data_IF_873556831531
#
_entry.id   IF_873556831531
#
_cell.length_a   1.000
_cell.length_b   1.000
_cell.length_c   1.000
_cell.angle_alpha   90.00
_cell.angle_beta   90.00
_cell.angle_gamma   90.00
#
_symmetry.space_group_name_H-M   'P 1'
#
loop_
_entity.id
_entity.type
_entity.pdbx_description
1 polymer ?
#
# COMPACT_ATOMS: atom_id res chain seq x y z
N UNK A 1 30.48 22.06 -4.93
CA UNK A 1 30.72 20.63 -5.09
C UNK A 1 30.84 20.03 -3.86
N UNK A 2 31.62 19.72 -2.56
CA UNK A 2 31.22 18.50 -1.82
C UNK A 2 30.10 18.77 -1.13
N UNK A 3 29.27 19.80 -0.90
CA UNK A 3 27.56 20.03 -0.40
C UNK A 3 26.99 19.70 -1.64
N UNK A 4 27.39 19.73 -3.01
CA UNK A 4 25.95 19.43 -3.90
C UNK A 4 26.67 17.60 -4.13
N UNK A 5 27.59 17.20 -4.34
CA UNK A 5 27.81 15.84 -3.87
C UNK A 5 27.47 15.03 -2.85
N UNK A 6 27.01 15.46 -1.67
CA UNK A 6 26.57 15.23 -0.53
C UNK A 6 24.89 15.25 -0.87
N UNK A 7 24.64 16.25 -1.37
CA UNK A 7 23.11 16.68 -1.87
C UNK A 7 22.61 15.23 -2.44
N UNK A 8 23.64 15.27 -3.72
CA UNK A 8 23.20 14.35 -4.88
C UNK A 8 22.97 12.70 -4.73
N UNK A 9 24.14 12.33 -3.38
CA UNK A 9 24.11 10.92 -3.17
C UNK A 9 23.26 10.24 -2.48
N UNK A 10 22.25 10.69 -1.92
CA UNK A 10 20.80 10.12 -1.31
C UNK A 10 20.07 9.68 -2.47
N UNK A 11 19.75 11.21 -3.26
CA UNK A 11 18.90 10.99 -4.46
C UNK A 11 19.20 9.66 -5.06
N UNK A 12 20.66 9.62 -5.43
CA UNK A 12 21.20 8.32 -6.13
C UNK A 12 21.07 7.34 -5.76
N UNK A 13 20.84 7.07 -4.55
CA UNK A 13 20.86 5.83 -3.80
C UNK A 13 19.14 5.37 -3.65
N UNK A 14 18.74 6.29 -3.69
CA UNK A 14 16.78 6.44 -3.97
C UNK A 14 16.72 5.84 -5.16
N UNK A 15 17.18 6.39 -6.18
CA UNK A 15 16.78 5.93 -7.76
C UNK A 15 17.68 4.56 -8.09
N UNK A 16 18.39 4.13 -7.35
CA UNK A 16 18.82 2.64 -7.29
C UNK A 16 17.90 2.16 -6.49
N UNK A 17 17.63 2.29 -5.24
CA UNK A 17 16.62 1.66 -4.39
C UNK A 17 15.49 1.04 -5.22
N UNK A 18 14.76 2.61 -5.98
CA UNK A 18 13.41 2.41 -6.72
C UNK A 18 13.35 1.18 -7.51
N UNK A 19 14.70 1.29 -8.32
CA UNK A 19 15.00 0.21 -9.56
C UNK A 19 14.98 -1.25 -8.93
N UNK A 20 15.69 -1.48 -7.78
CA UNK A 20 15.80 -2.48 -7.28
C UNK A 20 14.02 -3.29 -6.64
N UNK A 21 13.53 -2.21 -5.91
CA UNK A 21 12.17 -2.22 -5.07
C UNK A 21 11.26 -2.49 -6.78
N UNK A 22 11.08 -2.21 -7.71
CA UNK A 22 10.78 -2.32 -8.95
C UNK A 22 10.69 -4.59 -9.14
N UNK A 23 12.13 -4.66 -9.34
CA UNK A 23 12.66 -6.21 -9.50
C UNK A 23 11.95 -6.63 -8.39
N UNK A 24 11.97 -6.39 -6.64
CA UNK A 24 11.21 -7.03 -6.12
C UNK A 24 9.49 -7.22 -6.13
N UNK A 25 9.23 -6.12 -6.86
CA UNK A 25 7.82 -6.59 -7.22
C UNK A 25 7.41 -7.33 -8.01
N UNK A 26 8.50 -7.21 -8.96
CA UNK A 26 7.78 -8.33 -9.84
C UNK A 26 8.37 -9.61 -9.94
N UNK A 27 9.17 -9.76 -8.30
CA UNK A 27 9.21 -11.14 -8.03
C UNK A 27 8.39 -11.17 -7.05
N UNK A 28 6.88 -10.44 -6.52
CA UNK A 28 6.08 -10.28 -5.71
C UNK A 28 4.79 -11.03 -6.74
N UNK A 29 4.56 -10.51 -7.63
CA UNK A 29 4.03 -10.74 -8.86
C UNK A 29 4.10 -11.99 -9.67
N UNK A 30 4.93 -12.97 -9.55
CA UNK A 30 5.36 -13.91 -10.73
C UNK A 30 5.91 -15.17 -9.70
N UNK A 31 6.26 -15.29 -8.55
CA UNK A 31 7.00 -15.92 -7.79
C UNK A 31 6.35 -16.18 -6.02
N UNK A 32 5.05 -16.89 -5.99
CA UNK A 32 4.20 -17.12 -5.25
C UNK A 32 5.32 -17.26 -3.99
N UNK A 33 6.63 -18.11 -3.76
CA UNK A 33 7.84 -18.58 -2.70
C UNK A 33 7.78 -17.03 -2.11
N UNK A 34 8.15 -15.89 -2.83
CA UNK A 34 8.31 -14.78 -2.54
C UNK A 34 7.29 -13.62 -2.04
N UNK A 35 6.20 -14.21 -2.86
CA UNK A 35 4.70 -13.79 -2.12
C UNK A 35 4.10 -13.50 -0.71
N UNK A 36 4.94 -15.06 -0.63
CA UNK A 36 4.72 -15.93 1.00
C UNK A 36 5.33 -14.74 1.99
N UNK A 37 6.75 -14.41 1.09
CA UNK A 37 7.73 -13.78 2.59
C UNK A 37 7.78 -12.22 2.64
N UNK A 38 6.93 -11.77 1.42
CA UNK A 38 6.74 -10.68 1.56
C UNK A 38 5.20 -9.98 1.95
N UNK A 39 4.73 -11.08 2.43
CA UNK A 39 3.04 -10.90 2.59
C UNK A 39 3.11 -10.05 3.99
N UNK A 40 2.02 -8.95 4.08
CA UNK A 40 1.64 -8.13 5.52
C UNK A 40 0.26 -8.88 5.98
N UNK A 41 0.01 -9.94 6.58
CA UNK A 41 -0.96 -10.20 7.34
C UNK A 41 -0.67 -11.77 7.62
N UNK A 42 -1.14 -12.00 8.51
CA UNK A 42 -1.17 -13.63 9.02
C UNK A 42 -2.06 -14.45 8.37
N UNK A 43 -1.70 -15.33 7.43
CA UNK A 43 -2.15 -16.59 6.54
C UNK A 43 -3.38 -17.20 6.83
N UNK A 44 -4.07 -16.37 5.43
CA UNK A 44 -5.33 -17.30 5.45
C UNK A 44 -5.76 -16.54 3.79
N UNK A 45 -5.00 -16.26 2.62
CA UNK A 45 -4.97 -15.88 1.77
C UNK A 45 -4.32 -16.31 0.67
N UNK A 46 -3.43 -17.75 1.06
CA UNK A 46 -3.09 -18.33 -0.13
C UNK A 46 -4.58 -18.89 -1.36
N UNK A 47 -5.00 -17.65 -1.45
CA UNK A 47 -5.98 -18.24 -2.62
C UNK A 47 -5.64 -18.66 -4.12
N UNK A 48 -5.68 -20.15 -3.84
CA UNK A 48 -5.44 -20.92 -4.69
C UNK A 48 -6.59 -21.18 -5.33
N UNK A 49 -6.46 -20.63 -6.66
CA UNK A 49 -7.65 -20.37 -7.83
C UNK A 49 -8.28 -21.55 -7.91
N UNK A 50 -9.52 -21.79 -7.75
CA UNK A 50 -10.42 -22.57 -7.98
C UNK A 50 -10.21 -22.74 -9.97
N UNK A 51 -10.05 -23.55 -10.08
CA UNK A 51 -9.83 -23.76 -12.43
C UNK A 51 -11.04 -23.71 -12.55
N UNK A 52 -11.82 -23.80 -12.06
CA UNK A 52 -13.31 -24.23 -12.73
C UNK A 52 -14.49 -23.57 -13.52
N UNK A 53 -14.66 -21.87 -12.67
CA UNK A 53 -15.54 -21.27 -12.81
C UNK A 53 -15.30 -19.73 -13.41
N UNK A 54 -14.66 -19.52 -14.02
CA UNK A 54 -13.94 -18.58 -14.78
C UNK A 54 -12.95 -19.08 -15.95
N UNK A 55 -12.50 -19.87 -15.91
CA UNK A 55 -11.88 -20.72 -16.87
C UNK A 55 -12.12 -20.91 -18.41
N UNK A 56 -13.17 -20.60 -18.79
CA UNK A 56 -14.05 -20.80 -20.39
C UNK A 56 -13.90 -19.79 -21.08
N UNK A 57 -13.57 -18.81 -20.85
CA UNK A 57 -13.52 -17.29 -21.38
C UNK A 57 -12.08 -16.46 -21.62
N UNK A 58 -10.86 -17.14 -20.69
CA UNK A 58 -9.79 -16.10 -20.75
C UNK A 58 -8.92 -17.09 -22.10
N UNK A 59 -9.11 -18.74 -21.69
CA UNK A 59 -8.01 -19.49 -22.12
C UNK A 59 -7.40 -19.81 -23.46
N UNK A 60 -7.83 -18.86 -24.44
CA UNK A 60 -7.63 -19.26 -25.95
C UNK A 60 -6.28 -18.29 -26.83
N UNK A 61 -5.66 -16.95 -26.09
CA UNK A 61 -4.77 -16.31 -27.02
C UNK A 61 -3.37 -15.82 -26.17
N UNK A 62 -3.85 -15.50 -24.62
CA UNK A 62 -2.33 -15.28 -23.84
C UNK A 62 -1.99 -15.60 -23.17
N UNK A 63 -2.39 -17.23 -22.87
CA UNK A 63 -2.00 -17.99 -21.44
C UNK A 63 -0.52 -18.07 -21.84
N UNK A 64 0.03 -18.74 -22.66
CA UNK A 64 1.26 -19.47 -23.40
C UNK A 64 2.43 -18.69 -23.19
N UNK A 65 2.34 -17.08 -22.75
CA UNK A 65 3.66 -16.36 -23.24
C UNK A 65 3.65 -16.09 -21.10
N UNK A 66 2.91 -15.66 -20.53
CA UNK A 66 2.75 -15.43 -19.49
C UNK A 66 3.42 -16.40 -18.46
N UNK A 67 2.85 -17.92 -18.83
CA UNK A 67 3.60 -19.07 -17.93
C UNK A 67 5.21 -19.35 -18.58
N UNK A 68 5.59 -18.94 -19.68
CA UNK A 68 7.30 -19.49 -20.32
C UNK A 68 7.55 -18.12 -19.10
N UNK A 69 6.99 -17.36 -19.62
CA UNK A 69 8.16 -16.23 -18.54
C UNK A 69 8.20 -15.85 -17.07
N UNK A 70 6.64 -16.68 -16.88
CA UNK A 70 6.60 -17.01 -14.68
C UNK A 70 8.16 -18.19 -14.25
N UNK A 71 7.85 -18.96 -15.21
CA UNK A 71 8.76 -20.31 -15.41
C UNK A 71 10.24 -19.76 -15.40
N UNK A 72 10.59 -19.37 -16.26
CA UNK A 72 12.31 -18.61 -16.33
C UNK A 72 12.63 -17.51 -15.19
N UNK A 73 12.06 -16.87 -15.24
CA UNK A 73 12.04 -15.83 -13.48
C UNK A 73 12.23 -16.76 -12.10
N UNK A 74 10.81 -17.71 -12.28
CA UNK A 74 10.68 -18.41 -10.60
C UNK A 74 11.77 -19.00 -10.80
N UNK A 75 12.29 -19.92 -11.77
CA UNK A 75 14.06 -20.56 -11.65
C UNK A 75 15.25 -19.95 -11.74
N UNK A 76 15.34 -18.48 -12.01
CA UNK A 76 16.43 -18.13 -11.85
C UNK A 76 16.13 -17.40 -10.44
N UNK A 77 15.27 -17.22 -9.89
CA UNK A 77 14.81 -16.29 -8.25
C UNK A 77 14.78 -17.39 -7.09
N UNK A 78 14.29 -18.62 -7.78
CA UNK A 78 13.78 -19.68 -6.41
C UNK A 78 15.29 -19.76 -5.65
N UNK A 79 16.79 -19.58 -6.16
CA UNK A 79 17.96 -20.15 -5.18
C UNK A 79 17.80 -19.52 -4.10
N UNK A 80 18.08 -17.83 -4.42
CA UNK A 80 17.48 -16.52 -3.81
C UNK A 80 16.60 -16.22 -2.49
N UNK A 81 15.49 -16.83 -3.48
CA UNK A 81 14.23 -16.47 -2.36
C UNK A 81 14.01 -17.58 -1.41
N UNK A 82 14.45 -18.92 -2.17
CA UNK A 82 15.00 -19.98 -1.05
C UNK A 82 15.99 -19.49 0.57
N UNK A 83 17.54 -19.14 -0.06
CA UNK A 83 18.16 -18.07 0.57
C UNK A 83 17.93 -17.38 1.66
N UNK A 84 16.88 -16.06 1.36
CA UNK A 84 16.51 -15.46 1.68
C UNK A 84 15.21 -15.84 3.05
N UNK A 85 14.54 -17.04 2.68
CA UNK A 85 13.11 -17.74 3.20
C UNK A 85 14.27 -18.53 4.40
N UNK A 86 15.86 -18.95 4.15
CA UNK A 86 16.23 -20.16 5.02
C UNK A 86 17.07 -18.93 6.12
N UNK A 87 17.06 -17.45 6.31
CA UNK A 87 17.98 -17.04 6.34
C UNK A 87 17.01 -16.57 7.76
N UNK A 88 18.17 -15.97 8.70
CA UNK A 88 17.08 -14.99 9.71
C UNK A 88 16.39 -13.94 9.46
N UNK A 89 16.08 -13.72 8.42
CA UNK A 89 15.37 -12.15 8.13
C UNK A 89 13.98 -13.25 7.41
N UNK A 90 13.88 -14.01 6.68
CA UNK A 90 13.19 -14.72 6.59
C UNK A 90 12.10 -15.57 7.66
N UNK A 91 13.15 -16.49 8.44
CA UNK A 91 12.70 -17.05 9.89
C UNK A 91 12.35 -15.96 10.78
N UNK A 92 12.72 -14.90 11.31
CA UNK A 92 11.80 -14.58 12.39
C UNK A 92 10.75 -13.80 11.96
N UNK A 93 10.11 -13.27 13.12
CA UNK A 93 8.57 -12.63 12.81
C UNK A 93 8.55 -11.90 13.98
N UNK A 94 7.82 -10.55 13.54
CA UNK A 94 7.99 -8.93 14.23
C UNK A 94 6.80 -9.31 14.43
N UNK A 95 5.87 -8.41 15.51
CA UNK A 95 4.40 -8.14 15.25
C UNK A 95 4.26 -6.83 14.36
N UNK A 96 3.27 -7.28 13.48
CA UNK A 96 2.81 -6.58 12.78
C UNK A 96 2.56 -4.77 13.66
N UNK A 97 1.95 -4.84 14.30
CA UNK A 97 2.21 -3.39 15.17
C UNK A 97 3.80 -2.70 15.43
N UNK A 98 4.58 -3.36 15.70
CA UNK A 98 6.19 -3.32 16.22
C UNK A 98 6.60 -3.07 14.25
N UNK A 99 6.28 -3.83 13.11
CA UNK A 99 6.83 -3.62 12.12
C UNK A 99 6.48 -1.70 11.18
N UNK A 100 4.82 -1.84 11.51
CA UNK A 100 4.23 -0.76 10.68
C UNK A 100 4.85 0.26 11.94
N UNK A 101 5.21 0.22 13.13
CA UNK A 101 5.77 0.94 14.01
C UNK A 101 6.68 2.04 13.71
N UNK A 102 8.00 1.16 13.42
CA UNK A 102 9.05 1.08 12.67
C UNK A 102 9.05 1.69 11.75
N UNK A 103 8.33 1.61 10.72
CA UNK A 103 8.05 2.03 9.51
C UNK A 103 8.02 3.67 9.83
N UNK A 104 7.28 4.38 10.17
CA UNK A 104 6.81 5.50 10.79
C UNK A 104 8.08 6.00 11.36
N UNK A 105 8.49 5.56 12.26
CA UNK A 105 9.45 6.04 12.96
C UNK A 105 10.76 6.29 12.11
N UNK A 106 11.10 5.54 11.45
CA UNK A 106 12.43 5.53 10.46
C UNK A 106 12.33 6.65 9.27
N UNK A 107 10.44 6.76 8.93
CA UNK A 107 10.18 7.82 8.58
C UNK A 107 10.52 9.25 8.70
N UNK A 108 10.03 9.42 9.96
CA UNK A 108 10.22 10.38 10.94
C UNK A 108 11.66 10.96 11.55
N UNK A 109 12.23 9.93 11.51
CA UNK A 109 13.47 10.31 11.97
C UNK A 109 14.66 10.63 10.99
N UNK A 110 14.38 9.92 9.73
CA UNK A 110 14.61 10.21 8.33
C UNK A 110 14.65 11.43 7.87
N UNK A 111 13.54 12.63 7.90
CA UNK A 111 12.82 13.56 7.88
C UNK A 111 13.11 14.31 8.57
N UNK A 112 13.37 14.40 9.53
CA UNK A 112 14.02 14.97 10.80
C UNK A 112 15.80 15.34 10.43
N UNK A 113 16.58 14.34 10.67
CA UNK A 113 17.93 14.27 9.75
C UNK A 113 17.84 15.35 8.42
N UNK A 114 17.18 15.05 7.61
CA UNK A 114 17.04 15.72 6.29
C UNK A 114 16.49 17.28 6.74
N UNK A 115 15.89 17.42 7.47
CA UNK A 115 15.70 18.74 8.34
C UNK A 115 16.81 19.62 8.89
N UNK A 116 17.16 18.76 9.98
CA UNK A 116 18.48 19.12 10.62
C UNK A 116 19.84 19.73 9.40
N UNK A 117 20.38 18.39 8.51
CA UNK A 117 21.22 19.07 7.48
C UNK A 117 21.13 20.39 6.58
N UNK A 118 19.52 20.59 6.61
CA UNK A 118 19.18 21.69 5.38
C UNK A 118 19.30 22.91 6.52
N UNK A 119 18.81 22.93 7.71
CA UNK A 119 19.16 24.03 8.93
C UNK A 119 20.71 24.18 8.94
N UNK A 120 21.56 23.60 9.38
CA UNK A 120 23.07 23.05 9.34
C UNK A 120 24.11 24.23 8.42
N UNK A 121 23.39 23.37 7.14
CA UNK A 121 23.87 23.98 5.83
C UNK A 121 23.21 25.85 5.58
N UNK A 122 22.08 25.99 5.80
CA UNK A 122 21.49 27.29 5.72
C UNK A 122 22.41 28.12 6.78
N UNK A 123 22.59 27.84 8.23
CA UNK A 123 23.18 28.69 9.25
C UNK A 123 24.66 28.52 8.62
N UNK A 124 24.95 27.67 8.31
CA UNK A 124 26.46 27.51 7.88
C UNK A 124 26.85 28.91 6.92
N UNK A 125 26.01 28.78 5.57
CA UNK A 125 26.06 29.56 5.10
C UNK A 125 25.71 31.22 5.36
N UNK A 126 24.87 31.48 6.39
CA UNK A 126 25.25 32.89 7.10
C UNK A 126 26.26 33.41 7.68
N UNK A 127 26.78 32.20 8.50
CA UNK A 127 28.16 32.71 9.34
C UNK A 127 29.69 32.99 8.47
N UNK A 128 29.45 32.61 6.95
CA UNK A 128 30.79 32.95 6.27
C UNK A 128 30.94 34.48 5.72
N UNK A 129 30.69 35.09 6.34
CA UNK A 129 30.58 36.46 5.81
C UNK A 129 31.75 37.45 5.51
N UNK A 130 32.23 36.55 4.56
CA UNK A 130 33.14 37.13 4.38
C UNK A 130 33.01 38.26 3.15
N UNK A 131 33.57 39.55 3.67
CA UNK A 131 33.19 40.53 2.28
C UNK A 131 34.23 40.75 1.38
N UNK A 132 33.80 39.75 0.48
CA UNK A 132 34.73 39.67 -1.07
C UNK A 132 34.41 40.89 -1.56
N UNK A 133 34.81 42.09 -2.09
CA UNK A 133 34.92 43.32 -2.67
C UNK A 133 33.91 42.76 -4.28
N UNK A 134 32.97 41.93 -4.79
CA UNK A 134 32.94 41.59 -5.53
C UNK A 134 31.43 41.12 -5.29
N UNK A 135 30.04 42.43 -5.59
CA UNK A 135 28.90 42.28 -4.56
C UNK A 135 28.52 40.88 -5.78
N UNK A 136 28.28 39.51 -5.22
CA UNK A 136 27.15 38.53 -5.30
C UNK A 136 25.98 39.04 -4.36
N UNK A 137 25.16 39.30 -4.47
CA UNK A 137 23.67 39.05 -3.56
C UNK A 137 23.84 38.17 -2.80
N UNK A 138 23.47 38.31 -1.30
CA UNK A 138 23.61 36.56 -0.47
C UNK A 138 22.69 35.95 -0.74
N UNK A 139 22.42 34.48 -0.70
CA UNK A 139 21.83 33.73 -1.61
C UNK A 139 20.57 34.01 -0.76
N UNK A 140 19.62 34.20 -1.37
CA UNK A 140 18.39 34.38 -0.72
C UNK A 140 17.87 32.83 0.45
N UNK A 141 17.48 33.43 1.15
CA UNK A 141 17.00 32.46 2.50
C UNK A 141 16.10 31.16 1.68
N UNK A 142 16.13 30.09 1.97
CA UNK A 142 15.74 28.46 0.90
C UNK A 142 13.99 28.73 1.40
N UNK A 143 13.29 29.24 0.38
CA UNK A 143 12.41 29.31 0.24
C UNK A 143 11.30 28.67 1.00
N UNK A 144 10.57 28.83 2.04
CA UNK A 144 10.02 27.98 2.84
C UNK A 144 8.75 26.69 2.25
N UNK A 145 8.41 27.33 1.06
CA UNK A 145 7.90 26.47 0.16
C UNK A 145 8.48 24.80 -0.34
N UNK A 146 9.60 25.36 -0.34
CA UNK A 146 10.65 23.76 -0.52
C UNK A 146 10.66 23.10 0.20
N UNK A 147 9.99 23.29 1.68
CA UNK A 147 10.21 22.41 2.37
C UNK A 147 8.49 21.88 2.86
N UNK A 148 7.52 22.19 1.61
CA UNK A 148 6.65 21.64 1.93
C UNK A 148 6.21 20.05 1.59
N UNK A 149 6.35 19.62 0.24
CA UNK A 149 6.40 17.77 0.02
C UNK A 149 7.14 17.26 1.13
N UNK A 150 8.29 17.50 2.05
CA UNK A 150 8.84 17.04 2.80
C UNK A 150 8.48 17.05 4.31
N UNK A 151 7.69 17.88 4.50
CA UNK A 151 6.33 18.71 5.64
C UNK A 151 5.30 17.92 5.33
N UNK A 152 4.73 17.37 4.50
CA UNK A 152 3.63 16.77 4.33
C UNK A 152 3.63 15.26 4.61
N UNK A 153 5.22 14.71 3.46
CA UNK A 153 5.47 13.34 4.01
C UNK A 153 5.57 13.22 5.85
N UNK A 154 6.37 14.30 6.12
CA UNK A 154 6.39 14.32 7.79
C UNK A 154 5.46 13.98 8.28
N UNK A 155 4.51 14.81 8.37
CA UNK A 155 2.84 14.84 8.68
C UNK A 155 2.22 13.54 8.21
N UNK A 156 2.52 13.10 7.29
CA UNK A 156 2.21 11.71 6.87
C UNK A 156 2.52 10.60 7.68
N UNK A 157 3.69 10.56 7.69
CA UNK A 157 4.45 9.26 9.01
C UNK A 157 3.93 9.84 10.05
N UNK A 158 3.87 11.01 10.49
CA UNK A 158 3.37 11.53 12.05
C UNK A 158 1.59 10.99 12.54
N UNK A 159 1.07 10.99 11.41
CA UNK A 159 -0.41 10.74 11.24
C UNK A 159 -0.47 9.34 11.53
N UNK A 160 0.10 8.53 10.34
CA UNK A 160 0.04 7.24 10.33
C UNK A 160 1.01 6.66 11.53
N UNK A 161 1.88 6.67 12.02
CA UNK A 161 2.38 6.72 13.76
C UNK A 161 1.12 6.55 14.52
N UNK A 162 0.42 7.45 14.72
CA UNK A 162 -0.46 7.93 16.14
C UNK A 162 -1.80 7.17 15.60
N UNK A 163 -2.54 6.98 14.06
CA UNK A 163 -3.21 5.73 13.73
C UNK A 163 -2.80 4.35 14.24
N UNK A 164 -1.69 3.67 14.23
CA UNK A 164 -0.95 2.51 14.55
C UNK A 164 -0.85 2.32 15.87
N UNK A 165 -0.95 3.69 16.34
CA UNK A 165 -0.92 3.38 18.04
C UNK A 165 -2.18 3.40 18.83
N UNK A 166 -3.22 4.16 18.10
CA UNK A 166 -4.21 4.37 18.75
C UNK A 166 -5.51 4.40 18.01
N UNK A 167 -5.48 3.57 16.55
CA UNK A 167 -6.87 3.53 15.64
C UNK A 167 -6.66 2.05 15.22
N UNK A 168 -5.50 1.87 15.01
CA UNK A 168 -5.41 0.28 14.30
C UNK A 168 -5.49 -0.73 15.34
N UNK A 169 -6.50 -1.74 15.23
CA UNK A 169 -6.49 -3.38 15.97
C UNK A 169 -5.99 -3.74 15.73
N UNK A 170 -4.49 -4.16 15.52
CA UNK A 170 -3.64 -5.72 14.91
C UNK A 170 -4.18 -6.84 15.88
N UNK A 171 -3.89 -7.81 15.33
CA UNK A 171 -4.58 -9.05 15.59
C UNK A 171 -3.38 -9.64 16.54
N UNK A 172 -3.71 -10.06 17.47
CA UNK A 172 -2.22 -10.65 18.46
C UNK A 172 -1.16 -11.93 17.34
N UNK A 173 -1.80 -12.61 16.83
CA UNK A 173 -0.93 -13.41 16.08
C UNK A 173 -0.68 -12.92 14.63
N UNK A 174 -0.85 -11.15 14.52
CA UNK A 174 -0.76 -11.20 12.89
C UNK A 174 0.73 -10.38 12.86
N UNK A 175 1.97 -11.01 12.24
CA UNK A 175 3.29 -11.20 12.46
C UNK A 175 3.51 -11.36 10.74
N UNK A 176 5.21 -10.28 10.66
CA UNK A 176 5.15 -10.20 9.38
C UNK A 176 6.60 -10.95 9.65
N UNK A 177 7.70 -11.47 8.57
CA UNK A 177 9.12 -11.40 8.52
C UNK A 177 9.91 -10.43 8.77
N UNK A 178 11.26 -10.30 9.43
CA UNK A 178 11.65 -9.26 9.35
C UNK A 178 12.60 -8.84 8.37
N UNK A 179 12.29 -9.42 7.15
CA UNK A 179 12.66 -8.87 5.58
C UNK A 179 11.75 -8.52 5.06
N UNK A 180 10.47 -8.47 5.33
CA UNK A 180 9.47 -7.25 5.32
C UNK A 180 9.34 -6.14 6.24
N UNK A 181 9.42 -6.67 7.49
CA UNK A 181 9.66 -5.40 8.80
C UNK A 181 11.04 -4.28 7.82
N UNK A 182 12.58 -5.46 7.09
CA UNK A 182 13.59 -4.40 6.88
C UNK A 182 12.79 -3.68 5.78
N UNK A 183 12.38 -4.13 5.05
CA UNK A 183 12.20 -3.33 3.52
C UNK A 183 11.12 -2.45 3.54
N UNK A 184 10.29 -2.41 4.54
CA UNK A 184 9.08 -1.50 4.82
C UNK A 184 10.05 -0.10 5.45
N UNK A 185 10.45 -0.52 6.35
CA UNK A 185 11.62 1.20 7.06
C UNK A 185 12.49 1.61 6.14
N UNK A 186 13.47 0.55 5.16
CA UNK A 186 14.08 1.08 3.89
C UNK A 186 13.35 1.87 3.31
N UNK A 187 12.36 1.31 3.06
CA UNK A 187 10.82 2.39 1.76
C UNK A 187 10.93 3.41 2.42
N UNK A 188 10.28 3.84 4.28
CA UNK A 188 10.24 5.13 4.56
C UNK A 188 11.47 5.54 4.47
N UNK A 189 12.36 5.30 4.68
CA UNK A 189 13.86 6.17 4.36
C UNK A 189 14.01 6.72 2.92
N UNK A 190 13.74 5.92 2.17
CA UNK A 190 13.84 6.65 1.24
C UNK A 190 13.01 7.11 0.23
N UNK A 191 11.35 6.96 0.75
CA UNK A 191 10.58 7.86 0.47
C UNK A 191 10.64 9.53 1.33
N UNK A 192 10.82 9.57 2.68
CA UNK A 192 12.04 10.52 2.99
C UNK A 192 12.69 11.80 1.92
N UNK A 193 13.89 10.53 1.46
CA UNK A 193 14.77 11.33 0.66
C UNK A 193 14.67 11.82 -0.58
N UNK A 194 13.24 11.25 -1.44
CA UNK A 194 12.37 11.32 -2.52
C UNK A 194 11.55 12.08 -2.25
N UNK A 195 11.28 13.04 -1.05
CA UNK A 195 9.91 13.98 -0.55
C UNK A 195 11.04 14.99 -0.56
N UNK A 196 12.42 14.94 -0.52
CA UNK A 196 13.21 16.12 -0.18
C UNK A 196 13.10 16.97 -1.51
N UNK A 197 13.33 18.31 -1.63
CA UNK A 197 13.87 18.94 -2.22
C UNK A 197 15.11 19.43 -2.39
N UNK A 198 16.34 18.95 -3.48
CA UNK A 198 17.56 19.29 -3.33
C UNK A 198 18.63 21.57 -2.44
N UNK A 199 18.91 21.33 -2.01
CA UNK A 199 19.48 22.35 -1.88
C UNK A 199 19.29 23.87 -3.01
N UNK A 200 18.72 24.92 -2.00
CA UNK A 200 18.88 25.93 -3.08
C UNK A 200 19.87 26.59 -3.45
N UNK A 201 21.55 25.94 -3.83
CA UNK A 201 22.17 26.03 -4.63
C UNK A 201 22.44 24.95 -5.61
N UNK A 202 21.66 24.20 -5.55
CA UNK A 202 21.33 23.53 -7.17
C UNK A 202 20.10 24.27 -7.88
N UNK A 203 19.23 24.86 -7.23
CA UNK A 203 17.68 25.41 -7.80
C UNK A 203 17.65 26.59 -7.19
N UNK A 204 18.64 27.70 -7.79
CA UNK A 204 18.46 28.89 -7.38
C UNK A 204 17.29 29.86 -8.07
N UNK A 205 16.54 29.47 -9.36
CA UNK A 205 15.43 29.82 -9.87
C UNK A 205 14.21 29.66 -9.77
N UNK A 206 13.99 28.13 -9.76
CA UNK A 206 12.71 27.31 -9.91
C UNK A 206 11.75 28.08 -8.80
N UNK A 207 12.54 28.68 -7.93
CA UNK A 207 11.66 29.43 -6.29
C UNK A 207 10.75 30.58 -6.96
N UNK A 208 11.46 31.31 -8.01
CA UNK A 208 11.33 32.47 -8.05
C UNK A 208 9.76 32.71 -8.76
N UNK A 209 9.71 32.11 -9.71
CA UNK A 209 8.21 31.97 -10.13
C UNK A 209 7.03 31.36 -9.55
N UNK A 210 7.30 30.64 -8.87
CA UNK A 210 5.78 29.89 -8.08
C UNK A 210 5.40 31.25 -6.93
N UNK A 211 6.49 32.43 -6.60
CA UNK A 211 6.48 33.11 -5.90
C UNK A 211 5.47 34.65 -6.96
N UNK A 212 6.58 34.65 -8.68
CA UNK A 212 5.99 35.58 -8.94
C UNK A 212 4.45 35.90 -9.82
N UNK A 213 3.81 34.03 -9.85
CA UNK A 213 2.74 34.24 -10.56
C UNK A 213 1.99 33.33 -8.95
N UNK A 214 0.50 34.27 -9.03
CA UNK A 214 -0.45 34.46 -7.88
C UNK A 214 -0.78 32.81 -8.43
N UNK A 215 -1.33 32.66 -9.72
CA UNK A 215 -1.86 31.25 -10.40
C UNK A 215 -0.95 30.08 -9.96
N UNK A 216 0.14 30.20 -9.66
CA UNK A 216 1.52 29.05 -9.42
C UNK A 216 1.10 28.82 -8.03
N UNK A 217 0.97 30.27 -6.75
CA UNK A 217 0.99 29.92 -5.75
C UNK A 217 -0.38 29.19 -5.30
N UNK A 218 -1.32 29.86 -6.06
CA UNK A 218 -3.06 29.05 -5.91
C UNK A 218 -2.91 27.41 -5.83
N UNK A 219 -2.36 27.33 -7.81
CA UNK A 219 -2.12 25.60 -7.54
C UNK A 219 -1.19 25.12 -6.43
N UNK A 220 -0.06 25.71 -6.11
CA UNK A 220 0.69 24.51 -4.91
C UNK A 220 -0.22 25.14 -3.44
N UNK A 221 -0.75 25.79 -3.17
CA UNK A 221 -1.49 25.64 -2.19
C UNK A 221 -2.75 24.67 -2.31
N UNK A 222 -3.40 25.13 -3.29
CA UNK A 222 -4.55 23.81 -3.67
C UNK A 222 -4.15 22.26 -3.32
N UNK A 223 -3.19 22.04 -4.10
CA UNK A 223 -2.03 21.16 -4.01
C UNK A 223 -1.83 20.54 -2.51
N UNK A 224 -1.60 21.48 -1.72
CA UNK A 224 -0.89 20.90 -0.61
C UNK A 224 -2.61 20.83 0.39
N UNK A 225 -3.66 21.79 0.25
CA UNK A 225 -4.90 21.36 0.83
C UNK A 225 -5.68 19.78 0.42
N UNK A 226 -5.63 19.87 -0.82
CA UNK A 226 -5.58 18.56 -1.45
C UNK A 226 -5.26 17.24 -0.89
N UNK A 227 -3.79 17.40 -0.19
CA UNK A 227 -2.81 16.24 0.33
C UNK A 227 -3.51 15.96 1.58
N UNK A 228 -3.72 17.13 2.05
CA UNK A 228 -4.02 17.15 3.75
C UNK A 228 -5.82 16.56 3.70
N UNK A 229 -6.84 17.08 2.49
CA UNK A 229 -8.02 16.78 2.69
C UNK A 229 -7.76 15.48 2.73
N UNK A 230 -7.23 14.58 1.28
CA UNK A 230 -6.60 13.17 1.61
C UNK A 230 -6.39 12.33 2.65
N UNK A 231 -5.56 12.97 3.49
CA UNK A 231 -5.25 12.29 4.43
C UNK A 231 -6.03 12.15 5.75
N UNK A 232 -6.75 13.30 5.55
CA UNK A 232 -8.31 13.50 6.62
C UNK A 232 -9.26 11.84 6.04
N UNK A 233 -10.00 12.16 5.17
CA UNK A 233 -10.12 10.63 4.32
C UNK A 233 -9.45 9.75 4.57
N UNK A 234 -8.11 9.41 4.21
CA UNK A 234 -7.48 8.27 5.09
C UNK A 234 -7.83 7.64 6.00
N UNK A 235 -7.73 8.64 6.99
CA UNK A 235 -7.93 8.36 8.62
C UNK A 235 -9.41 8.02 8.84
N UNK A 236 -10.45 9.12 8.34
CA UNK A 236 -11.76 8.36 8.49
C UNK A 236 -12.51 6.86 7.73
N UNK A 237 -10.95 6.27 6.88
CA UNK A 237 -11.77 4.99 6.06
C UNK A 237 -11.07 4.15 7.39
N UNK A 238 -9.94 4.21 7.99
CA UNK A 238 -8.93 3.54 8.62
C UNK A 238 -9.99 3.27 10.38
N UNK A 239 -10.59 4.63 10.78
CA UNK A 239 -11.01 4.72 12.01
C UNK A 239 -12.66 3.88 11.49
N UNK A 240 -13.34 3.83 10.19
CA UNK A 240 -14.66 2.68 10.39
C UNK A 240 -13.89 1.64 10.03
N UNK A 241 -12.93 1.26 9.58
CA UNK A 241 -12.14 -0.33 9.65
C UNK A 241 -11.87 -0.91 10.83
N UNK A 242 -11.27 -0.04 11.84
CA UNK A 242 -10.99 -0.11 13.15
C UNK A 242 -12.00 -0.30 13.93
N UNK A 243 -13.18 0.12 13.55
CA UNK A 243 -15.02 -0.10 14.92
C UNK A 243 -15.23 -1.34 14.16
N UNK A 244 -15.19 -1.67 12.82
CA UNK A 244 -15.77 -2.76 12.26
C UNK A 244 -15.12 -4.55 13.34
N UNK A 245 -13.34 -3.85 13.93
CA UNK A 245 -13.33 -5.03 14.73
C UNK A 245 -13.65 -4.86 16.24
N UNK A 246 -14.32 -4.17 16.87
CA UNK A 246 -15.02 -3.73 17.80
C UNK A 246 -15.96 -4.66 17.91
N UNK A 247 -16.35 -5.86 18.72
CA UNK A 247 -17.12 -6.73 18.43
C UNK A 247 -18.29 -5.92 19.78
N UNK A 248 -19.49 -5.74 18.78
CA UNK A 248 -20.35 -5.72 19.76
C UNK A 248 -20.34 -6.27 20.82
N UNK A 249 -20.04 -5.72 22.09
CA UNK A 249 -20.29 -6.28 23.56
C UNK A 249 -21.63 -6.95 23.37
N UNK A 250 -22.31 -7.86 23.35
CA UNK A 250 -23.45 -7.96 23.34
C UNK A 250 -23.86 -8.90 24.68
N UNK A 251 -23.83 -8.36 25.73
CA UNK A 251 -24.03 -8.28 26.88
C UNK A 251 -25.52 -9.55 26.98
N UNK A 252 -24.84 -10.75 26.36
CA UNK A 252 -25.73 -11.96 26.25
C UNK A 252 -25.51 -12.77 27.42
N UNK A 253 -26.41 -13.20 28.48
CA UNK A 253 -26.25 -14.01 29.28
C UNK A 253 -25.50 -15.03 29.21
N UNK A 254 -24.35 -15.51 29.67
CA UNK A 254 -23.26 -16.48 29.52
C UNK A 254 -23.92 -17.44 29.01
N UNK A 255 -24.64 -18.09 29.63
CA UNK A 255 -25.78 -19.33 29.81
C UNK A 255 -25.92 -19.46 28.15
N UNK A 256 -27.13 -18.69 27.72
CA UNK A 256 -27.79 -18.54 26.35
C UNK A 256 -26.64 -18.35 24.98
N UNK A 257 -25.82 -17.93 25.67
CA UNK A 257 -24.40 -17.80 24.67
C UNK A 257 -24.12 -19.09 24.50
N UNK A 258 -23.93 -19.61 24.95
CA UNK A 258 -22.93 -21.21 25.38
C UNK A 258 -24.44 -22.19 24.31
N UNK A 259 -25.49 -22.22 24.96
CA UNK A 259 -26.77 -22.92 23.92
C UNK A 259 -26.50 -22.79 22.67
N UNK A 260 -26.72 -21.59 22.66
CA UNK A 260 -26.73 -20.90 20.55
C UNK A 260 -25.58 -21.13 20.06
N UNK A 261 -23.84 -21.60 20.76
CA UNK A 261 -22.76 -21.02 20.04
C UNK A 261 -23.10 -23.68 20.17
N UNK A 262 -23.82 -24.30 20.92
CA UNK A 262 -23.48 -25.45 20.65
C UNK A 262 -24.58 -25.87 19.06
N UNK A 263 -25.51 -25.39 19.27
CA UNK A 263 -26.83 -24.91 17.70
C UNK A 263 -25.94 -24.69 16.93
N UNK A 264 -25.28 -23.53 17.03
CA UNK A 264 -24.73 -23.01 15.44
C UNK A 264 -23.40 -23.64 15.22
N UNK A 265 -22.45 -24.58 16.35
CA UNK A 265 -21.34 -25.29 15.77
C UNK A 265 -22.39 -26.84 15.51
N UNK A 266 -23.25 -26.97 15.63
CA UNK A 266 -24.02 -28.25 15.38
C UNK A 266 -24.59 -27.93 14.15
N UNK A 267 -24.91 -26.79 13.89
CA UNK A 267 -26.00 -26.45 12.11
C UNK A 267 -24.35 -26.72 11.15
N UNK A 268 -23.13 -26.13 11.82
CA UNK A 268 -22.49 -25.69 11.02
C UNK A 268 -21.82 -27.29 10.60
N UNK A 269 -21.47 -28.00 11.33
CA UNK A 269 -21.65 -29.66 11.34
C UNK A 269 -21.93 -29.84 9.90
N UNK A 270 -23.43 -29.76 9.99
CA UNK A 270 -24.52 -30.64 8.88
C UNK A 270 -24.32 -30.21 7.87
N UNK A 271 -23.49 -28.47 7.47
CA UNK A 271 -23.60 -28.02 6.59
C UNK A 271 -22.52 -28.53 5.76
N UNK A 272 -21.38 -28.33 6.53
CA UNK A 272 -20.13 -29.22 6.42
C UNK A 272 -20.39 -30.60 5.80
N UNK A 273 -21.12 -31.36 6.32
CA UNK A 273 -21.56 -32.83 5.93
C UNK A 273 -22.06 -32.68 4.24
N UNK A 274 -22.82 -31.70 4.27
CA UNK A 274 -23.88 -31.61 3.27
C UNK A 274 -23.00 -31.35 2.26
N UNK A 275 -21.95 -30.37 2.20
CA UNK A 275 -21.22 -29.77 1.26
C UNK A 275 -20.12 -30.93 1.27
N UNK A 276 -19.47 -32.15 1.80
CA UNK A 276 -18.73 -32.82 1.49
C UNK A 276 -19.60 -33.81 0.54
N UNK A 277 -20.64 -34.62 1.05
CA UNK A 277 -22.12 -35.41 0.35
C UNK A 277 -22.13 -34.66 -1.22
N UNK A 278 -22.31 -33.52 -0.93
CA UNK A 278 -22.53 -32.59 -2.22
C UNK A 278 -21.30 -33.10 -3.58
N UNK A 279 -20.89 -32.55 -2.84
CA UNK A 279 -19.22 -32.56 -3.72
C UNK A 279 -18.73 -34.00 -4.12
N UNK A 280 -18.47 -34.81 -3.54
CA UNK A 280 -18.54 -36.44 -3.53
C UNK A 280 -19.39 -36.88 -4.67
N UNK A 281 -20.90 -36.71 -4.40
CA UNK A 281 -21.79 -36.52 -5.75
C UNK A 281 -21.57 -36.51 -7.16
N UNK A 282 -20.70 -34.95 -7.38
CA UNK A 282 -20.26 -34.66 -8.36
C UNK A 282 -18.79 -35.21 -9.07
N UNK A 283 -18.79 -36.38 -8.01
CA UNK A 283 -17.14 -36.86 -8.41
C UNK A 283 -16.12 -35.67 -8.95
N UNK A 284 -16.24 -35.00 -7.92
CA UNK A 284 -15.30 -34.31 -7.76
C UNK A 284 -14.24 -34.89 -6.74
N UNK A 285 -12.99 -35.17 -6.83
CA UNK A 285 -11.17 -35.57 -6.42
C UNK A 285 -12.17 -35.26 -4.82
N UNK A 286 -11.94 -36.12 -3.72
CA UNK A 286 -12.02 -35.36 -2.25
C UNK A 286 -10.98 -34.56 -1.74
N UNK A 287 -9.55 -34.70 -2.46
CA UNK A 287 -8.25 -33.51 -2.21
C UNK A 287 -8.25 -32.10 -3.07
N UNK A 288 -9.73 -31.69 -3.72
CA UNK A 288 -9.55 -30.52 -3.80
C UNK A 288 -10.64 -29.66 -3.23
N UNK A 289 -11.36 -30.46 -2.11
CA UNK A 289 -12.16 -29.73 -0.93
C UNK A 289 -11.18 -30.17 0.36
N UNK A 290 -9.91 -29.81 0.10
CA UNK A 290 -9.10 -28.96 0.95
C UNK A 290 -9.76 -27.76 1.30
N UNK A 291 -10.69 -27.54 1.86
CA UNK A 291 -11.46 -25.95 2.42
C UNK A 291 -9.95 -24.69 2.33
N UNK A 292 -9.56 -24.15 1.71
CA UNK A 292 -8.44 -23.16 1.88
C UNK A 292 -8.84 -22.90 3.42
N UNK A 293 -7.76 -22.84 4.05
CA UNK A 293 -7.58 -22.48 5.38
C UNK A 293 -8.24 -21.26 5.83
N UNK A 294 -8.48 -20.63 5.08
CA UNK A 294 -9.27 -19.19 4.82
C UNK A 294 -11.00 -19.55 5.14
N UNK A 295 -11.20 -20.95 4.77
CA UNK A 295 -12.99 -21.06 5.21
C UNK A 295 -13.12 -21.31 6.53
N UNK A 296 -12.06 -21.22 7.56
CA UNK A 296 -12.24 -21.26 8.62
C UNK A 296 -12.91 -20.59 9.52
N UNK A 297 -13.71 -19.96 9.18
CA UNK A 297 -14.65 -18.63 9.71
C UNK A 297 -13.89 -17.43 9.37
N UNK A 298 -13.26 -16.83 8.31
CA UNK A 298 -12.66 -15.49 8.11
C UNK A 298 -13.77 -14.61 7.08
N UNK A 299 -14.91 -15.76 6.36
CA UNK A 299 -15.91 -15.23 5.89
C UNK A 299 -17.19 -14.79 6.74
N UNK A 300 -17.23 -14.91 8.16
CA UNK A 300 -17.86 -14.92 9.10
C UNK A 300 -17.63 -13.86 9.90
N UNK A 301 -16.22 -13.60 10.24
CA UNK A 301 -15.65 -12.53 10.97
C UNK A 301 -15.36 -11.18 10.12
N UNK A 302 -15.62 -11.21 8.91
CA UNK A 302 -15.46 -9.96 8.72
C UNK A 302 -16.33 -9.72 7.06
N UNK A 303 -16.85 -8.68 7.11
CA UNK A 303 -17.86 -7.64 6.46
C UNK A 303 -17.80 -6.12 5.99
N UNK A 304 -17.59 -6.46 4.74
CA UNK A 304 -17.27 -4.92 4.09
C UNK A 304 -18.12 -3.94 4.06
N UNK A 305 -17.46 -2.36 4.84
CA UNK A 305 -18.39 -1.34 5.35
C UNK A 305 -18.99 -0.66 4.28
N UNK A 306 -19.96 -1.23 3.07
CA UNK A 306 -20.25 -0.84 2.16
C UNK A 306 -21.08 0.31 2.32
N UNK A 307 -21.85 0.21 3.56
CA UNK A 307 -22.99 0.81 4.20
C UNK A 307 -22.78 2.28 5.34
N UNK A 308 -20.94 1.94 5.63
CA UNK A 308 -20.80 3.13 5.90
C UNK A 308 -19.72 4.42 6.04
N UNK A 309 -19.73 4.29 4.45
CA UNK A 309 -19.09 5.46 3.96
C UNK A 309 -18.90 5.52 2.33
N UNK A 310 -19.51 6.27 1.49
CA UNK A 310 -19.59 6.53 0.30
C UNK A 310 -18.28 5.77 -0.56
N UNK A 311 -16.90 6.40 0.54
CA UNK A 311 -15.92 6.31 -0.32
C UNK A 311 -15.57 4.56 -0.60
N UNK A 312 -15.98 3.66 0.39
CA UNK A 312 -16.09 2.16 0.57
C UNK A 312 -17.35 1.88 -0.51
N UNK A 313 -18.39 2.69 -0.93
CA UNK A 313 -19.11 2.07 -1.87
C UNK A 313 -18.86 2.44 -3.18
N UNK A 314 -18.09 3.00 -3.69
CA UNK A 314 -17.23 3.75 -5.35
C UNK A 314 -15.87 2.61 -4.93
N UNK A 315 -15.39 2.89 -3.93
CA UNK A 315 -13.02 1.93 -3.90
C UNK A 315 -13.16 0.63 -3.01
N UNK A 316 -12.84 -0.25 -3.28
CA UNK A 316 -12.21 -1.33 -2.24
C UNK A 316 -11.81 -1.07 -1.15
N UNK A 317 -10.77 -0.36 -1.53
CA UNK A 317 -9.72 0.07 -0.31
C UNK A 317 -9.35 1.71 -0.32
N UNK A 318 -10.38 2.39 -0.06
CA UNK A 318 -10.17 4.27 0.00
C UNK A 318 -8.89 4.86 0.68
N UNK A 319 -8.65 3.81 1.53
CA UNK A 319 -7.13 4.42 2.05
C UNK A 319 -6.12 3.91 1.55
N UNK A 320 -5.93 3.35 0.74
CA UNK A 320 -4.98 3.01 -0.57
C UNK A 320 -4.89 3.96 -1.62
N UNK A 321 -6.06 4.27 -1.80
CA UNK A 321 -6.57 5.03 -2.93
C UNK A 321 -5.66 6.68 -3.03
N UNK A 322 -6.22 6.82 -1.71
CA UNK A 322 -5.73 7.80 -0.68
C UNK A 322 -4.25 8.30 -0.81
N UNK A 323 -3.23 7.29 -0.11
CA UNK A 323 -2.40 6.92 -0.68
C UNK A 323 -1.90 7.23 -1.69
N UNK A 324 -2.05 6.55 -2.84
CA UNK A 324 -1.24 6.59 -3.69
C UNK A 324 -1.51 8.50 -4.30
N UNK A 325 -2.57 9.19 -4.13
CA UNK A 325 -2.89 9.84 -4.62
C UNK A 325 -2.05 11.10 -3.65
N UNK A 326 -1.92 11.21 -2.96
CA UNK A 326 -0.83 12.01 -1.70
C UNK A 326 0.48 11.90 -2.27
N UNK A 327 0.88 10.65 -2.73
CA UNK A 327 2.24 11.06 -3.18
C UNK A 327 2.07 11.18 -4.63
N UNK A 328 0.98 11.05 -5.48
CA UNK A 328 0.75 11.74 -6.48
C UNK A 328 1.11 13.27 -6.39
N UNK A 329 0.30 13.97 -5.69
CA UNK A 329 0.39 15.68 -5.10
C UNK A 329 1.59 15.41 -4.66
N UNK A 330 2.18 14.89 -4.12
CA UNK A 330 3.70 15.12 -3.58
C UNK A 330 4.79 15.25 -4.53
N UNK A 331 5.07 14.77 -5.49
CA UNK A 331 5.23 14.80 -6.77
C UNK A 331 5.04 15.47 -7.66
N UNK A 332 3.90 15.99 -7.64
CA UNK A 332 3.41 17.25 -8.44
C UNK A 332 4.09 18.37 -7.60
N UNK A 333 3.44 18.33 -6.47
CA UNK A 333 4.16 19.85 -5.31
C UNK A 333 5.76 20.18 -6.22
N UNK A 334 6.62 18.39 -6.08
CA UNK A 334 8.06 18.90 -6.53
C UNK A 334 8.60 19.21 -7.70
N UNK A 335 7.69 18.75 -8.49
CA UNK A 335 7.71 19.01 -9.76
C UNK A 335 7.56 20.78 -10.00
N UNK A 336 6.69 21.67 -9.22
CA UNK A 336 6.56 22.88 -9.45
C UNK A 336 7.45 23.47 -8.66
N UNK A 337 8.33 22.58 -7.74
CA UNK A 337 9.51 23.14 -7.42
C UNK A 337 10.70 23.25 -7.68
N UNK A 338 10.89 22.02 -8.99
CA UNK A 338 11.81 21.91 -9.47
C UNK A 338 11.57 22.57 -11.27
N UNK A 339 10.54 22.96 -11.42
CA UNK A 339 10.36 24.03 -13.23
C UNK A 339 11.20 24.87 -13.55
N UNK A 340 12.26 25.08 -14.44
CA UNK A 340 12.51 26.36 -14.93
C UNK A 340 11.48 27.55 -14.95
N UNK A 341 11.95 28.48 -15.05
CA UNK A 341 11.17 29.64 -15.07
C UNK A 341 10.99 30.01 -16.85
N UNK A 342 9.69 29.69 -17.31
CA UNK A 342 9.64 29.94 -18.34
C UNK A 342 9.74 31.11 -19.18
N UNK A 343 9.86 32.20 -18.32
CA UNK A 343 9.68 33.36 -19.06
C UNK A 343 11.18 34.07 -19.33
N UNK A 344 11.97 33.08 -19.22
CA UNK A 344 13.52 34.18 -19.61
C UNK A 344 13.28 33.22 -20.51
N UNK A 345 14.14 34.31 -21.84
CA UNK A 345 14.64 33.89 -22.96
C UNK A 345 15.71 33.11 -23.20
N UNK A 346 15.72 31.87 -23.84
CA UNK A 346 16.92 30.77 -23.66
C UNK A 346 17.92 31.30 -24.18
N UNK A 347 18.16 32.43 -24.42
CA UNK A 347 19.26 32.94 -25.17
C UNK A 347 20.15 33.12 -24.11
N UNK A 348 19.90 33.55 -22.35
CA UNK A 348 20.47 34.02 -21.62
C UNK A 348 20.78 33.02 -20.46
N UNK A 349 20.29 31.55 -20.97
CA UNK A 349 20.74 30.68 -20.59
C UNK A 349 22.07 30.14 -21.25
N UNK A 350 21.86 29.98 -23.10
CA UNK A 350 23.00 29.36 -23.69
C UNK A 350 24.10 30.87 -23.38
N UNK A 351 24.11 32.20 -23.27
CA UNK A 351 24.84 32.89 -22.91
C UNK A 351 25.60 32.82 -21.78
N UNK A 352 24.93 32.42 -20.60
CA UNK A 352 25.61 32.00 -19.18
C UNK A 352 26.08 30.26 -19.05
N UNK A 353 25.69 30.00 -19.87
CA UNK A 353 26.56 28.64 -20.05
C UNK A 353 27.73 28.80 -21.22
N UNK A 354 27.57 29.60 -22.21
CA UNK A 354 28.51 29.85 -22.51
C UNK A 354 30.02 30.76 -21.97
N UNK A 355 29.62 31.95 -21.86
CA UNK A 355 30.76 32.62 -20.76
C UNK A 355 30.87 32.05 -20.14
N UNK A 356 30.30 30.87 -18.70
CA UNK A 356 31.05 30.30 -18.05
C UNK A 356 31.76 29.33 -18.75
N UNK A 357 31.34 28.92 -19.96
CA UNK A 357 32.09 27.27 -20.78
C UNK A 357 33.74 28.81 -20.85
N UNK A 358 33.79 30.12 -21.26
CA UNK A 358 34.81 30.43 -21.39
C UNK A 358 35.65 30.74 -20.39
N UNK A 359 35.18 30.77 -19.22
CA UNK A 359 35.83 30.89 -17.72
C UNK A 359 36.23 29.33 -16.96
N UNK A 360 35.73 28.38 -17.75
CA UNK A 360 35.52 26.85 -17.13
C UNK A 360 36.45 25.92 -17.47
N UNK A 361 36.97 26.50 -18.58
CA UNK A 361 38.29 25.53 -19.16
C UNK A 361 39.78 25.50 -18.06
N UNK A 362 39.52 26.49 -17.00
CA UNK A 362 41.16 26.90 -16.13
C UNK A 362 40.70 25.79 -15.03
N UNK A 363 39.92 25.32 -14.94
CA UNK A 363 39.99 24.34 -13.50
C UNK A 363 39.76 23.27 -13.92
N UNK A 364 41.19 22.29 -13.65
CA UNK A 364 41.03 21.02 -14.11
C UNK A 364 39.70 20.03 -13.42
N UNK A 365 38.52 20.65 -13.59
CA UNK A 365 37.92 19.44 -12.74
C UNK A 365 36.90 18.77 -13.70
N UNK A 366 36.69 17.40 -13.18
CA UNK A 366 35.89 16.41 -13.77
C UNK A 366 34.72 16.91 -14.39
N UNK A 367 34.51 16.56 -16.09
CA UNK A 367 33.18 17.02 -16.67
C UNK A 367 31.97 16.50 -16.18
N UNK A 368 32.44 15.30 -15.53
CA UNK A 368 31.48 13.93 -14.90
C UNK A 368 30.34 14.72 -13.59
N UNK A 369 31.18 15.17 -12.57
CA UNK A 369 30.52 16.03 -11.64
C UNK A 369 29.68 16.84 -11.43
N UNK A 370 30.30 18.04 -13.21
CA UNK A 370 29.36 19.25 -13.04
C UNK A 370 27.82 18.82 -13.73
N UNK A 371 28.04 17.77 -14.72
CA UNK A 371 26.81 16.64 -15.14
C UNK A 371 25.77 16.39 -14.38
N UNK A 372 26.76 15.76 -13.18
CA UNK A 372 25.64 15.48 -11.98
C UNK A 372 24.99 16.37 -11.39
N UNK A 373 25.59 17.11 -10.51
CA UNK A 373 25.20 18.12 -10.14
C UNK A 373 23.89 18.94 -10.84
N UNK A 374 23.72 19.24 -12.21
CA UNK A 374 22.63 20.04 -12.62
C UNK A 374 21.44 19.34 -13.23
N UNK A 375 21.65 17.60 -13.33
CA UNK A 375 20.81 16.85 -13.02
C UNK A 375 20.18 16.37 -11.69
N UNK A 376 20.53 17.04 -10.28
CA UNK A 376 19.94 16.86 -9.36
C UNK A 376 19.00 17.25 -9.15
N UNK A 377 17.95 18.52 -9.52
CA UNK A 377 16.40 18.22 -9.21
C UNK A 377 15.72 17.20 -10.51
N UNK A 378 16.14 17.26 -11.47
CA UNK A 378 15.19 16.04 -12.21
C UNK A 378 15.18 14.67 -11.71
N UNK A 379 16.43 14.32 -11.08
CA UNK A 379 16.64 13.16 -10.30
C UNK A 379 16.31 12.83 -8.91
N UNK A 380 16.10 14.22 -8.15
CA UNK A 380 14.74 14.13 -6.86
C UNK A 380 13.66 13.74 -8.03
N UNK A 381 13.15 14.61 -8.58
CA UNK A 381 11.39 14.18 -9.19
C UNK A 381 11.81 13.13 -9.50
N UNK A 382 12.55 12.64 -10.43
CA UNK A 382 12.30 10.65 -11.14
C UNK A 382 12.30 9.67 -9.85
N UNK A 383 13.15 10.36 -8.42
CA UNK A 383 12.80 9.31 -7.27
C UNK A 383 11.30 9.71 -6.68
N UNK A 384 10.86 11.02 -6.82
CA UNK A 384 9.48 10.86 -6.31
C UNK A 384 8.84 10.51 -6.87
N UNK A 385 8.66 10.50 -8.32
CA UNK A 385 8.19 9.41 -9.43
C UNK A 385 8.27 7.94 -8.89
N UNK A 386 9.51 7.59 -8.78
CA UNK A 386 10.06 6.24 -8.66
C UNK A 386 8.83 5.77 -7.11
N UNK A 387 8.93 6.61 -6.26
CA UNK A 387 7.78 6.16 -4.99
C UNK A 387 6.61 5.63 -5.04
N UNK A 388 5.90 7.02 -6.37
CA UNK A 388 4.90 7.55 -6.53
C UNK A 388 4.31 5.84 -6.90
N UNK A 389 4.99 5.64 -8.29
CA UNK A 389 4.68 4.63 -9.11
C UNK A 389 4.73 3.46 -8.49
N UNK A 390 5.88 2.69 -7.51
CA UNK A 390 6.11 1.55 -6.89
C UNK A 390 4.75 1.74 -5.56
N UNK A 391 4.65 2.84 -5.59
CA UNK A 391 3.62 2.91 -4.31
C UNK A 391 1.78 2.13 -4.69
N UNK A 392 1.56 2.82 -6.27
CA UNK A 392 0.54 2.78 -6.92
C UNK A 392 0.66 1.42 -7.40
N UNK A 393 1.72 0.21 -7.61
CA UNK A 393 1.54 -0.75 -8.13
C UNK A 393 1.65 -2.01 -7.05
N UNK A 394 2.65 -1.49 -6.06
CA UNK A 394 2.40 -2.10 -4.92
C UNK A 394 1.11 -2.59 -3.89
N UNK A 395 0.09 -1.31 -3.64
CA UNK A 395 -0.88 -1.21 -3.16
C UNK A 395 -1.76 -1.82 -4.48
N UNK A 396 -1.93 -1.70 -6.13
CA UNK A 396 -2.75 -2.23 -6.44
C UNK A 396 -2.74 -3.61 -6.27
N UNK A 397 -1.05 -4.49 -6.08
CA UNK A 397 -1.53 -5.76 -5.75
C UNK A 397 -2.33 -5.76 -4.45
N UNK A 398 -2.19 -5.45 -3.97
CA UNK A 398 -2.64 -5.71 -2.71
C UNK A 398 -3.94 -5.84 -2.65
N UNK A 399 -4.37 -4.80 -3.21
CA UNK A 399 -6.25 -4.48 -3.73
C UNK A 399 -6.56 -5.42 -4.18
N UNK A 400 -5.62 -6.07 -5.51
CA UNK A 400 -6.32 -7.37 -5.73
C UNK A 400 -6.28 -8.07 -5.25
N UNK A 401 -5.35 -8.51 -4.49
CA UNK A 401 -5.38 -9.79 -3.05
C UNK A 401 -6.77 -9.69 -2.47
N UNK A 402 -7.01 -8.25 -1.60
CA UNK A 402 -8.37 -8.09 -1.00
C UNK A 402 -9.35 -8.69 -2.28
N UNK A 403 -9.61 -7.97 -2.92
CA UNK A 403 -10.93 -8.18 -3.99
C UNK A 403 -10.63 -9.95 -4.18
N UNK A 404 -9.51 -10.41 -4.80
CA UNK A 404 -9.67 -11.90 -4.35
C UNK A 404 -10.49 -12.64 -3.28
N UNK A 405 -10.19 -12.60 -1.81
CA UNK A 405 -10.61 -12.39 -1.02
C UNK A 405 -11.75 -12.62 -0.97
N UNK A 406 -12.28 -11.10 -0.93
CA UNK A 406 -13.83 -10.99 -1.20
C UNK A 406 -14.84 -11.84 -2.12
N UNK A 407 -14.30 -11.83 -3.20
CA UNK A 407 -15.18 -12.85 -3.83
C UNK A 407 -14.36 -14.40 -3.72
N UNK A 408 -13.85 -14.88 -3.22
CA UNK A 408 -13.71 -15.88 -2.27
C UNK A 408 -15.09 -16.27 -1.10
N UNK A 409 -14.63 -15.39 -0.35
CA UNK A 409 -15.33 -14.95 0.53
C UNK A 409 -16.90 -15.37 0.29
N UNK A 410 -17.52 -14.36 -0.88
CA UNK A 410 -18.84 -14.83 -1.58
C UNK A 410 -18.94 -15.89 -2.11
N UNK A 411 -18.30 -16.29 -2.78
CA UNK A 411 -18.37 -17.83 -3.46
C UNK A 411 -18.83 -18.96 -1.88
N UNK A 412 -17.60 -18.42 -0.70
CA UNK A 412 -18.22 -19.22 0.49
C UNK A 412 -19.46 -19.36 0.65
N UNK A 413 -20.14 -18.17 1.10
CA UNK A 413 -21.68 -17.64 1.34
C UNK A 413 -22.36 -18.10 0.58
N UNK A 414 -22.55 -17.94 -0.91
CA UNK A 414 -23.11 -18.70 -2.03
C UNK A 414 -23.29 -20.48 -1.37
N UNK A 415 -21.93 -21.35 -1.49
CA UNK A 415 -22.31 -22.57 -0.84
C UNK A 415 -22.71 -22.78 0.18
N UNK A 416 -22.63 -21.89 1.61
CA UNK A 416 -23.12 -22.44 2.68
C UNK A 416 -24.30 -21.93 2.67
N UNK A 417 -24.69 -20.64 1.85
CA UNK A 417 -26.35 -20.51 1.69
C UNK A 417 -27.14 -21.72 0.66
N UNK A 418 -26.54 -22.00 0.00
CA UNK A 418 -27.72 -22.86 -0.91
C UNK A 418 -27.72 -24.39 -0.06
N UNK A 419 -26.55 -24.48 0.87
CA UNK A 419 -26.24 -26.06 1.65
C UNK A 419 -27.38 -25.72 2.88
N UNK A 420 -27.47 -24.19 3.47
CA UNK A 420 -28.50 -23.91 4.64
C UNK A 420 -30.05 -24.27 4.06
N UNK A 421 -30.20 -23.62 2.69
CA UNK A 421 -31.88 -24.00 2.18
C UNK A 421 -32.47 -24.89 2.06
N UNK A 422 -31.28 -25.82 1.85
CA UNK A 422 -31.56 -27.28 1.02
C UNK A 422 -31.97 -28.48 2.27
N UNK A 423 -30.84 -27.75 3.17
CA UNK A 423 -31.32 -28.32 4.85
C UNK A 423 -32.58 -28.06 4.99
N UNK A 424 -33.05 -26.54 5.17
CA UNK A 424 -34.26 -26.40 5.92
C UNK A 424 -35.58 -26.87 4.92
N UNK A 425 -34.96 -26.83 3.61
CA UNK A 425 -35.93 -27.43 2.86
C UNK A 425 -36.49 -28.96 2.75
N UNK A 426 -35.40 -29.73 3.01
CA UNK A 426 -35.52 -31.16 3.48
C UNK A 426 -36.34 -31.24 4.70
N UNK A 427 -36.07 -30.52 6.08
CA UNK A 427 -36.63 -30.54 7.05
C UNK A 427 -38.36 -29.72 6.70
N UNK A 428 -38.31 -29.18 6.25
CA UNK A 428 -39.91 -28.77 5.96
C UNK A 428 -40.61 -29.50 5.44
N UNK A 429 -39.76 -30.20 4.41
CA UNK A 429 -40.45 -31.70 3.56
C UNK A 429 -40.90 -32.71 4.82
N UNK A 430 -40.75 -32.99 5.64
CA UNK A 430 -40.68 -33.94 6.42
C UNK A 430 -42.32 -34.16 6.93
N UNK A 431 -43.26 -35.33 7.04
CA UNK A 431 -44.57 -35.03 7.53
C UNK A 431 -44.25 -35.11 8.96
N UNK A 432 -45.13 -34.68 9.55
CA UNK A 432 -45.56 -34.18 10.92
C UNK A 432 -45.67 -35.72 11.79
N UNK A 433 -46.09 -36.63 10.74
CA UNK A 433 -46.34 -37.57 11.63
C UNK A 433 -45.72 -38.86 12.16
N UNK A 434 -44.66 -38.70 11.89
CA UNK A 434 -43.59 -39.74 12.35
C UNK A 434 -42.67 -39.02 13.73
N UNK A 435 -42.49 -39.45 14.79
CA UNK A 435 -41.81 -39.41 16.03
C UNK A 435 -40.66 -39.14 15.87
N UNK A 436 -40.02 -39.14 14.64
CA UNK A 436 -38.62 -38.86 14.49
C UNK A 436 -37.87 -37.15 14.03
N UNK A 437 -37.70 -36.93 15.10
CA UNK A 437 -36.56 -35.80 15.26
C UNK A 437 -36.63 -34.71 13.93
N UNK A 438 -37.75 -34.03 13.85
CA UNK A 438 -38.21 -32.67 13.03
C UNK A 438 -36.47 -31.87 13.87
N UNK A 439 -36.00 -30.59 13.11
CA UNK A 439 -35.06 -29.91 14.00
C UNK A 439 -35.57 -29.11 15.24
N UNK A 440 -35.10 -28.73 15.91
CA UNK A 440 -35.78 -27.72 17.17
C UNK A 440 -36.27 -26.59 16.31
N UNK A 441 -37.39 -25.95 16.78
CA UNK A 441 -37.67 -24.78 15.86
C UNK A 441 -36.68 -23.93 16.32
N UNK A 442 -35.92 -23.65 17.11
CA UNK A 442 -34.76 -23.10 17.67
C UNK A 442 -33.53 -23.17 16.62
N UNK A 443 -33.32 -24.19 15.81
CA UNK A 443 -32.36 -24.64 15.02
C UNK A 443 -32.62 -23.87 13.61
N UNK A 444 -34.42 -23.86 13.36
CA UNK A 444 -34.84 -23.64 12.15
C UNK A 444 -34.60 -21.80 12.08
N UNK A 445 -35.15 -21.30 13.95
CA UNK A 445 -35.10 -19.77 13.50
C UNK A 445 -33.20 -19.24 13.41
N UNK A 446 -32.43 -20.30 14.15
CA UNK A 446 -31.03 -19.67 13.86
C UNK A 446 -30.48 -20.07 12.51
N UNK A 447 -31.06 -20.89 11.43
CA UNK A 447 -30.69 -21.19 10.13
C UNK A 447 -30.96 -20.04 9.39
N UNK A 448 -32.50 -19.83 9.63
CA UNK A 448 -33.50 -18.77 8.65
C UNK A 448 -32.65 -17.34 9.10
N UNK A 449 -32.03 -17.34 10.57
CA UNK A 449 -31.24 -16.14 10.61
C UNK A 449 -30.15 -15.89 9.98
N UNK A 450 -29.24 -17.44 9.85
CA UNK A 450 -27.96 -17.37 8.91
C UNK A 450 -28.11 -16.64 7.73
N UNK A 451 -28.95 -17.67 7.19
CA UNK A 451 -29.40 -16.92 5.82
C UNK A 451 -29.50 -15.43 5.31
N UNK A 452 -30.60 -14.91 6.45
CA UNK A 452 -30.92 -13.58 6.04
C UNK A 452 -29.93 -12.48 6.47
N UNK A 453 -29.12 -12.96 7.38
CA UNK A 453 -27.67 -12.36 7.93
C UNK A 453 -26.67 -12.82 7.55
N UNK A 454 -26.45 -13.74 8.11
CA UNK A 454 -25.08 -14.09 8.00
C UNK A 454 -24.37 -14.56 6.39
N UNK A 455 -25.06 -15.52 5.91
CA UNK A 455 -24.64 -15.60 4.66
C UNK A 455 -25.36 -14.62 3.16
N UNK A 456 -25.36 -13.51 4.14
CA UNK A 456 -25.68 -12.53 2.81
C UNK A 456 -24.34 -12.35 2.08
N UNK A 457 -24.51 -12.36 0.96
CA UNK A 457 -23.14 -11.97 0.23
C UNK A 457 -22.31 -10.19 0.11
N UNK A 458 -21.46 -9.49 0.30
CA UNK A 458 -20.88 -8.74 0.59
C UNK A 458 -20.98 -8.10 -0.63
N UNK A 459 -21.31 -6.75 -0.63
CA UNK A 459 -21.65 -6.03 -2.11
C UNK A 459 -20.24 -5.10 -2.38
N UNK A 460 -19.11 -5.88 -3.23
CA UNK A 460 -18.00 -5.52 -3.27
C UNK A 460 -17.51 -4.53 -4.66
N UNK A 461 -17.40 -3.16 -4.15
CA UNK A 461 -17.22 -1.91 -5.48
C UNK A 461 -16.50 -2.34 -6.68
N UNK A 462 -17.14 -1.92 -7.55
CA UNK A 462 -16.01 -2.03 -9.08
C UNK A 462 -14.41 -1.82 -9.24
N UNK A 463 -14.39 -1.02 -8.77
CA UNK A 463 -13.04 0.08 -8.20
C UNK A 463 -11.87 -0.55 -7.61
N UNK A 464 -10.88 -0.73 -8.13
CA UNK A 464 -9.35 -0.92 -7.21
C UNK A 464 -8.55 0.26 -6.97
N UNK A 465 -8.14 0.14 -6.39
CA UNK A 465 -7.05 1.17 -6.19
C UNK A 465 -6.29 2.09 -7.93
N UNK A 466 -6.13 0.65 -8.51
CA UNK A 466 -6.46 1.18 -10.62
C UNK A 466 -7.57 0.32 -10.94
N UNK A 467 -8.10 0.53 -11.72
CA UNK A 467 -9.04 0.00 -12.87
C UNK A 467 -7.82 -1.12 -13.40
N UNK A 468 -6.70 -0.93 -13.75
CA UNK A 468 -6.09 -1.73 -14.41
C UNK A 468 -5.54 -3.27 -14.05
N UNK A 469 -5.40 -3.20 -12.75
CA UNK A 469 -4.97 -4.45 -12.14
C UNK A 469 -6.22 -5.36 -11.66
N UNK A 470 -6.34 -5.90 -12.49
CA UNK A 470 -7.76 -6.74 -11.96
C UNK A 470 -6.79 -8.14 -11.52
#
# INVERSE_FOLDING_TARGET
>A
MLVECIDGMPVCVALVYWSMSFVVLLLRLFCAEFADLSSYGGRSAAAAVSPGVCKAERDREGEYSAAVAATTLTRWCATPVHWLASSFLGRWRVTRKQSFTAFYVTGLVTSTALFGIRWIANCSNAASGHPSLVARSPPAPAHPLLCVPQVLFTLHCAVRLTETRLVQRFREHDTVTLFAAVAGSTFYVMAAISSAVPSHTIVPRASQWLHRLLVMRCVFGAGTVAHLSLQAIQVTAHTILARLRQRPSHTVSSTKKTHMRGWEEGLWRRVQAHLATSSAAQGESPNRLSTPPELYGAWRRYRYPYFSNVCFQVVLDPHYTCEVAMYAVNTILLLLCVLPDATEPATDIAAGAARGMGSRFKSGEPQWCRMACASVPWLSLLASVGVTVFTAANLGITSAEHRRFWMAANATRRLVGSALRKILDEEQAKPLSNGGGRLPAEIVDAAEYMLREAVVEEVVPKWNVFPLVW
#
